data_IF_808231219394
#
_entry.id   IF_808231219394
#
_cell.length_a   1.000
_cell.length_b   1.000
_cell.length_c   1.000
_cell.angle_alpha   90.00
_cell.angle_beta   90.00
_cell.angle_gamma   90.00
#
_symmetry.space_group_name_H-M   'P 1'
#
loop_
_entity.id
_entity.type
_entity.pdbx_description
1 polymer ?
#
# COMPACT_ATOMS: atom_id res chain seq x y z
N UNK A 1 -2.24 -0.79 9.85
CA UNK A 1 -1.47 -1.63 8.94
C UNK A 1 -1.33 -3.43 9.06
N UNK A 2 -2.23 -4.03 8.39
CA UNK A 2 -2.83 -5.46 8.82
C UNK A 2 -1.43 -6.35 8.16
N UNK A 3 -1.29 -5.88 6.88
CA UNK A 3 0.38 -6.60 6.18
C UNK A 3 1.41 -5.82 5.56
N UNK A 4 2.22 -6.18 5.78
CA UNK A 4 3.56 -5.40 4.84
C UNK A 4 4.42 -6.08 4.38
N UNK A 5 5.12 -5.97 3.57
CA UNK A 5 6.34 -6.93 2.94
C UNK A 5 6.85 -6.34 1.73
N UNK A 6 8.37 -6.28 1.77
CA UNK A 6 9.20 -6.04 0.32
C UNK A 6 9.75 -7.49 0.18
N UNK A 7 10.10 -7.21 -1.02
CA UNK A 7 10.92 -8.12 -2.08
C UNK A 7 11.45 -7.59 -3.26
N UNK A 8 12.87 -7.65 -3.05
CA UNK A 8 13.89 -7.04 -4.36
C UNK A 8 13.29 -6.04 -4.42
N UNK A 9 12.99 -5.23 -5.43
CA UNK A 9 12.36 -3.65 -6.04
C UNK A 9 11.37 -3.26 -5.44
N UNK A 10 10.76 -3.67 -4.87
CA UNK A 10 8.94 -3.95 -4.72
C UNK A 10 8.20 -4.02 -3.26
N UNK A 11 7.44 -3.45 -2.65
CA UNK A 11 7.35 -3.54 -1.30
C UNK A 11 5.35 -3.24 -1.17
N UNK A 12 4.85 -3.75 -0.32
CA UNK A 12 3.33 -3.42 -0.54
C UNK A 12 3.09 -3.23 0.86
N UNK A 13 2.01 -2.50 1.48
CA UNK A 13 1.23 -2.04 2.38
C UNK A 13 -0.46 -2.44 1.92
N UNK A 14 -0.89 -3.48 2.94
CA UNK A 14 -2.22 -3.79 3.08
C UNK A 14 -2.71 -3.64 4.53
N UNK A 15 -4.26 -2.47 3.85
CA UNK A 15 -4.31 -2.11 5.51
C UNK A 15 -6.20 -1.70 5.13
N UNK A 16 -6.60 -1.03 6.43
CA UNK A 16 -7.83 -1.10 6.01
C UNK A 16 -8.17 0.89 6.51
N UNK A 17 -8.48 1.72 6.26
CA UNK A 17 -8.93 2.87 5.57
C UNK A 17 -9.98 3.19 6.26
N UNK A 18 -10.15 3.74 7.72
CA UNK A 18 -11.46 4.59 8.15
C UNK A 18 -11.88 5.47 8.25
N UNK A 19 -13.10 6.03 7.64
CA UNK A 19 -13.52 7.38 7.21
C UNK A 19 -14.82 7.75 7.86
N UNK A 20 -15.40 8.44 7.76
CA UNK A 20 -16.89 8.94 8.22
C UNK A 20 -18.05 8.30 7.53
N UNK A 21 -17.05 7.78 6.19
CA UNK A 21 -18.37 6.97 5.07
C UNK A 21 -17.94 5.78 5.15
N UNK A 22 -17.56 5.05 6.06
CA UNK A 22 -17.22 3.69 6.00
C UNK A 22 -15.55 3.05 6.19
N UNK A 23 -15.47 1.75 6.34
CA UNK A 23 -13.86 1.31 6.27
C UNK A 23 -13.82 1.04 4.26
N UNK A 24 -12.56 1.09 3.63
CA UNK A 24 -12.21 0.91 2.73
C UNK A 24 -10.71 -0.50 2.66
N UNK A 25 -10.98 -0.80 1.94
CA UNK A 25 -9.33 -1.82 1.62
C UNK A 25 -8.83 -1.05 0.77
N UNK A 26 -7.34 -0.78 1.67
CA UNK A 26 -6.28 -0.09 0.74
C UNK A 26 -4.95 -1.28 0.77
N UNK A 27 -4.88 -1.09 -0.82
CA UNK A 27 -3.81 -2.04 -1.24
C UNK A 27 -2.94 -0.84 -1.87
N UNK A 28 -1.33 -0.53 -0.93
CA UNK A 28 -0.38 0.13 -1.41
C UNK A 28 0.29 -0.55 -2.06
N UNK A 29 1.12 -0.04 -3.44
CA UNK A 29 2.15 -1.09 -4.18
C UNK A 29 3.32 0.19 -4.18
N UNK A 30 4.31 -0.09 -3.50
CA UNK A 30 5.67 0.36 -3.81
C UNK A 30 6.89 0.09 -4.58
N UNK A 31 7.28 0.70 -5.61
CA UNK A 31 8.64 0.28 -6.53
C UNK A 31 10.05 0.94 -5.76
N UNK A 32 10.88 0.16 -5.52
CA UNK A 32 12.67 0.47 -5.49
C UNK A 32 13.04 0.97 -6.34
N UNK A 33 13.83 2.12 -6.34
CA UNK A 33 14.55 2.71 -7.79
C UNK A 33 15.64 3.52 -6.59
N UNK A 34 16.54 2.94 -6.98
CA UNK A 34 17.75 3.01 -6.42
C UNK A 34 17.62 3.00 -4.89
N UNK A 35 17.68 3.73 -3.81
CA UNK A 35 18.14 3.68 -2.80
C UNK A 35 16.46 4.29 -2.26
N UNK A 36 15.66 4.90 -3.39
CA UNK A 36 14.80 5.28 -2.52
C UNK A 36 13.05 4.50 -3.00
N UNK A 37 12.10 4.88 -2.18
CA UNK A 37 11.02 3.72 -2.39
C UNK A 37 9.84 5.14 -2.68
N UNK A 38 9.02 4.42 -4.11
CA UNK A 38 7.93 5.47 -4.11
C UNK A 38 6.68 4.35 -4.56
N UNK A 39 5.48 5.17 -4.34
CA UNK A 39 4.23 4.87 -5.07
C UNK A 39 4.63 4.57 -6.27
N UNK A 40 3.92 2.70 -6.53
CA UNK A 40 3.88 2.78 -8.08
C UNK A 40 2.22 2.66 -8.25
N UNK A 41 1.62 2.01 -6.99
CA UNK A 41 0.26 2.40 -7.44
C UNK A 41 -0.57 1.69 -6.11
N UNK A 42 -1.53 2.75 -6.06
CA UNK A 42 -3.00 2.66 -4.77
C UNK A 42 -4.22 2.05 -5.58
N UNK A 43 -4.40 1.42 -4.76
CA UNK A 43 -5.55 0.50 -4.59
C UNK A 43 -7.11 0.58 -3.92
N UNK A 44 -7.70 1.24 -3.79
CA UNK A 44 -8.96 1.61 -2.68
C UNK A 44 -10.47 0.67 -3.07
N UNK A 45 -10.65 0.12 -2.40
CA UNK A 45 -12.00 -0.58 -2.48
C UNK A 45 -12.96 -0.09 -1.06
N UNK A 46 -14.09 -0.22 -1.31
CA UNK A 46 -15.35 -0.36 -0.17
C UNK A 46 -15.39 -1.69 -0.08
#
# INVERSE_FOLDING_TARGET
MKHQGDRNNSAYIIGTLITSNGEFRLNCFLKKTSENLFIDRIRIEK
#
